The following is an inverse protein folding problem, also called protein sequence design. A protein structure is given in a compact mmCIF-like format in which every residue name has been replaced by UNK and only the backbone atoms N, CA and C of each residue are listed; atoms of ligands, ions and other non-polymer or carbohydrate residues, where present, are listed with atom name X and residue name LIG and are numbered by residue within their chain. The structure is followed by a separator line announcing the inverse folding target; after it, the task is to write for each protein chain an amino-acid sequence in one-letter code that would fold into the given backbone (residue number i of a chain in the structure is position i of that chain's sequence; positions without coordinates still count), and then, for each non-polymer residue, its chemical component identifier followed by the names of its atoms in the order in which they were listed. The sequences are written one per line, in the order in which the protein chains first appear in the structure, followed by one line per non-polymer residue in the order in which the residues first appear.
data_IF_623279854082
#
_entry.id   IF_623279854082
#
_cell.length_a   1.000
_cell.length_b   1.000
_cell.length_c   1.000
_cell.angle_alpha   90.00
_cell.angle_beta   90.00
_cell.angle_gamma   90.00
#
_symmetry.space_group_name_H-M   'P 1'
#
loop_
_entity.id
_entity.type
_entity.pdbx_description
1 polymer ?
#
# COMPACT_ATOMS: atom_id res chain seq x y z
N UNK A 1 -18.37 -11.94 -0.13
CA UNK A 1 -17.41 -11.40 -0.17
C UNK A 1 -16.64 -11.56 -1.50
N UNK A 2 -16.78 -10.41 -2.23
CA UNK A 2 -16.41 -10.85 -3.87
C UNK A 2 -14.56 -9.87 -3.51
N UNK A 3 -13.55 -10.58 -3.71
CA UNK A 3 -12.21 -9.76 -4.05
C UNK A 3 -12.13 -8.96 -5.39
N UNK A 4 -12.42 -7.78 -5.79
CA UNK A 4 -11.93 -7.65 -6.86
C UNK A 4 -10.87 -6.73 -6.91
N UNK A 5 -9.82 -6.62 -8.31
CA UNK A 5 -8.87 -6.20 -9.02
C UNK A 5 -9.15 -5.68 -9.71
N UNK A 6 -9.47 -3.65 -9.76
CA UNK A 6 -10.07 -3.35 -11.34
C UNK A 6 -9.12 -3.06 -12.09
N UNK A 7 -10.05 -3.16 -13.75
CA UNK A 7 -9.02 -3.37 -15.23
C UNK A 7 -10.23 -2.41 -16.03
N UNK A 8 -9.27 -1.47 -16.50
CA UNK A 8 -10.28 -0.40 -17.13
C UNK A 8 -9.05 -0.06 -18.30
N UNK A 9 -9.78 -0.22 -19.06
CA UNK A 9 -8.78 -0.42 -21.14
C UNK A 9 -7.26 -1.22 -20.81
N UNK A 10 -7.23 -2.15 -20.20
CA UNK A 10 -5.93 -2.71 -20.00
C UNK A 10 -4.89 -2.18 -18.99
N UNK A 11 -5.10 -0.97 -18.43
CA UNK A 11 -4.49 -0.53 -17.19
C UNK A 11 -5.34 -0.91 -15.63
N UNK A 12 -3.65 -1.23 -14.82
CA UNK A 12 -3.97 -1.61 -13.51
C UNK A 12 -4.80 -0.75 -12.72
N UNK A 13 -5.71 -0.81 -11.88
CA UNK A 13 -6.07 -0.09 -11.03
C UNK A 13 -6.48 -0.27 -9.61
N UNK A 14 -5.52 -0.54 -8.62
CA UNK A 14 -5.43 -1.08 -7.24
C UNK A 14 -6.63 -0.33 -6.65
N UNK A 15 -7.07 -1.41 -5.91
CA UNK A 15 -8.41 -0.93 -5.09
C UNK A 15 -8.48 -1.49 -3.83
N UNK A 16 -8.67 -1.71 -2.45
CA UNK A 16 -8.99 -2.65 -1.30
C UNK A 16 -9.72 -3.76 -1.70
N UNK A 17 -9.57 -4.54 -1.86
CA UNK A 17 -9.84 -6.02 -2.15
C UNK A 17 -11.34 -6.43 -1.24
N UNK A 18 -10.92 -5.54 0.18
CA UNK A 18 -12.25 -5.64 0.90
C UNK A 18 -13.38 -4.08 0.84
N UNK A 19 -14.08 -4.53 -0.52
CA UNK A 19 -14.69 -3.18 -0.67
C UNK A 19 -15.82 -2.90 -0.03
N UNK A 20 -16.11 -3.24 1.16
CA UNK A 20 -17.25 -3.20 1.84
C UNK A 20 -17.15 -3.49 3.26
N UNK A 21 -16.53 -2.21 3.77
CA UNK A 21 -16.10 -1.84 5.28
C UNK A 21 -17.40 -1.49 5.88
N UNK A 22 -18.19 -0.46 5.22
CA UNK A 22 -19.01 0.65 5.36
C UNK A 22 -20.31 0.00 6.16
N UNK A 23 -20.31 -1.41 6.25
CA UNK A 23 -21.64 -1.98 6.99
C UNK A 23 -21.29 -2.41 8.41
N UNK A 24 -20.00 -2.67 8.26
CA UNK A 24 -19.26 -3.64 9.88
C UNK A 24 -19.09 -2.29 11.10
N UNK A 25 -18.58 -1.24 10.42
CA UNK A 25 -18.83 0.02 11.48
C UNK A 25 -20.00 0.38 12.02
N UNK A 26 -20.94 0.33 11.40
CA UNK A 26 -22.48 0.19 11.83
C UNK A 26 -22.57 -0.60 13.02
N UNK A 27 -22.60 -1.69 13.11
CA UNK A 27 -22.93 -3.30 13.81
C UNK A 27 -22.05 -2.74 15.11
N UNK A 28 -20.79 -2.55 15.38
CA UNK A 28 -19.91 -2.59 16.93
C UNK A 28 -20.48 -1.26 17.41
N UNK A 29 -21.47 -0.23 17.36
CA UNK A 29 -21.63 1.02 17.70
C UNK A 29 -21.92 0.65 19.67
N UNK A 30 -22.20 -0.51 19.80
CA UNK A 30 -22.86 -1.13 20.90
C UNK A 30 -22.17 -2.47 21.55
N UNK A 31 -20.55 -2.24 21.35
CA UNK A 31 -19.61 -3.72 21.49
C UNK A 31 -19.01 -3.05 22.72
N UNK A 32 -18.52 -3.81 23.62
CA UNK A 32 -17.59 -3.37 24.85
C UNK A 32 -16.38 -2.54 24.61
N UNK A 33 -15.76 -1.86 24.66
CA UNK A 33 -14.42 -0.92 23.97
C UNK A 33 -13.39 -2.16 24.39
N UNK A 34 -13.13 -2.79 23.25
CA UNK A 34 -12.17 -3.90 22.96
C UNK A 34 -11.14 -3.09 23.30
N UNK A 35 -9.95 -3.95 23.66
CA UNK A 35 -8.90 -4.00 24.13
C UNK A 35 -7.94 -3.47 22.50
N UNK A 36 -7.31 -1.85 23.04
CA UNK A 36 -6.47 -1.80 21.96
C UNK A 36 -5.61 -2.72 20.92
N UNK A 37 -6.05 -3.31 19.60
CA UNK A 37 -5.33 -3.81 19.00
C UNK A 37 -4.27 -3.64 18.23
N UNK A 38 -3.49 -4.21 18.29
CA UNK A 38 -1.51 -3.76 17.76
C UNK A 38 -1.85 -5.25 16.50
N UNK A 39 -1.73 -4.41 15.40
CA UNK A 39 -1.37 -5.42 14.02
C UNK A 39 -0.36 -5.23 13.26
N UNK A 40 0.72 -5.93 13.12
CA UNK A 40 1.76 -5.73 12.47
C UNK A 40 1.88 -6.31 10.90
N UNK A 41 1.87 -5.67 10.02
CA UNK A 41 1.84 -5.90 8.83
C UNK A 41 3.78 -5.76 7.80
N UNK A 42 3.71 -7.40 7.99
CA UNK A 42 5.44 -7.43 7.83
C UNK A 42 5.18 -7.16 6.15
N UNK A 43 6.03 -6.51 5.39
CA UNK A 43 6.10 -6.60 3.97
C UNK A 43 7.05 -7.49 3.37
N UNK A 44 7.55 -7.75 4.11
CA UNK A 44 9.23 -8.77 3.73
C UNK A 44 8.59 -10.54 3.30
N UNK A 45 6.84 -10.83 3.88
CA UNK A 45 6.65 -11.95 3.90
C UNK A 45 5.30 -11.95 3.55
N UNK A 46 4.88 -12.86 2.39
CA UNK A 46 3.33 -12.52 2.33
C UNK A 46 2.52 -13.72 3.40
N UNK A 47 3.50 -14.23 4.10
CA UNK A 47 2.90 -15.24 5.39
C UNK A 47 2.44 -14.20 6.25
N UNK A 48 0.99 -14.52 7.10
CA UNK A 48 0.83 -13.37 8.53
C UNK A 48 0.20 -14.07 9.64
N UNK A 49 0.51 -14.51 10.55
CA UNK A 49 -0.57 -14.85 11.34
C UNK A 49 -1.68 -14.01 11.90
N UNK A 50 -1.67 -13.07 11.37
CA UNK A 50 -2.56 -12.21 12.06
C UNK A 50 -3.83 -12.74 11.21
N UNK A 51 -5.17 -12.15 12.22
CA UNK A 51 -6.29 -13.34 12.07
C UNK A 51 -7.14 -12.40 11.16
N UNK A 52 -6.48 -11.19 11.29
CA UNK A 52 -7.70 -9.86 10.48
C UNK A 52 -6.65 -9.55 9.32
N UNK A 53 -5.85 -10.73 8.74
CA UNK A 53 -4.81 -9.94 7.66
C UNK A 53 -5.73 -10.44 6.43
N UNK A 54 -5.99 -10.29 5.19
CA UNK A 54 -5.86 -11.07 4.29
C UNK A 54 -5.24 -10.63 3.39
N UNK A 55 -4.28 -11.20 2.80
CA UNK A 55 -3.29 -10.60 1.95
C UNK A 55 -3.27 -11.59 0.30
N UNK A 56 -3.54 -10.61 -0.31
CA UNK A 56 -3.35 -10.61 -1.98
C UNK A 56 -2.20 -10.59 -2.18
N UNK A 57 -1.63 -11.78 -3.09
CA UNK A 57 0.32 -11.86 -3.26
C UNK A 57 0.44 -12.36 -4.74
N UNK A 58 1.48 -12.31 -5.06
CA UNK A 58 2.42 -12.15 -6.68
C UNK A 58 1.34 -12.01 -7.17
N UNK A 59 0.41 -11.10 -7.72
CA UNK A 59 -0.35 -10.69 -8.56
C UNK A 59 1.05 -9.70 -9.85
N UNK A 60 0.92 -10.55 -11.10
CA UNK A 60 1.97 -9.61 -12.52
C UNK A 60 0.95 -9.02 -13.29
N UNK A 61 1.60 -7.61 -13.23
CA UNK A 61 1.22 -6.59 -13.91
C UNK A 61 1.80 -6.47 -14.89
N UNK A 62 2.45 -6.34 -15.69
CA UNK A 62 3.71 -6.09 -16.91
C UNK A 62 5.05 -6.63 -15.88
N UNK A 63 5.60 -5.70 -15.99
CA UNK A 63 7.24 -5.47 -14.99
C UNK A 63 7.10 -5.72 -13.42
N UNK A 64 5.46 -5.78 -13.17
CA UNK A 64 5.30 -5.50 -11.85
C UNK A 64 4.99 -6.77 -10.46
N UNK A 65 5.50 -7.12 -10.15
CA UNK A 65 4.53 -8.17 -8.76
C UNK A 65 3.75 -6.79 -7.97
N UNK A 66 2.70 -7.37 -7.84
CA UNK A 66 2.08 -6.54 -6.76
C UNK A 66 1.13 -7.66 -5.62
N UNK A 67 1.41 -7.01 -4.38
CA UNK A 67 0.86 -7.59 -3.30
C UNK A 67 0.08 -6.53 -2.82
N UNK A 68 -0.69 -6.87 -1.95
CA UNK A 68 -1.61 -6.07 -1.19
C UNK A 68 -2.72 -6.94 0.28
N UNK A 69 -2.12 -6.16 1.27
CA UNK A 69 -1.91 -6.57 2.85
C UNK A 69 -3.56 -5.56 3.30
N UNK A 70 -4.43 -6.48 3.30
CA UNK A 70 -6.02 -5.42 4.10
C UNK A 70 -6.68 -5.92 4.98
N UNK A 71 -6.43 -5.33 5.44
CA UNK A 71 -7.50 -5.21 7.60
C UNK A 71 -8.54 -5.14 6.95
N UNK A 72 -8.79 -6.47 7.57
CA UNK A 72 -10.54 -6.98 7.75
C UNK A 72 -10.97 -6.51 9.45
N UNK A 73 -11.20 -5.66 9.72
CA UNK A 73 -11.80 -5.16 10.72
C UNK A 73 -12.88 -5.83 11.31
N UNK A 74 -12.87 -6.68 12.00
CA UNK A 74 -13.79 -7.21 13.19
C UNK A 74 -14.29 -6.23 14.03
N UNK A 75 -13.35 -5.62 14.23
CA UNK A 75 -13.55 -4.35 15.50
C UNK A 75 -13.61 -3.16 15.02
N UNK A 76 -13.99 -1.95 15.99
CA UNK A 76 -14.39 -0.21 15.36
C UNK A 76 -12.53 -0.17 14.92
N UNK A 77 -12.31 0.98 14.08
CA UNK A 77 -10.91 0.59 12.97
C UNK A 77 -10.44 1.74 14.42
N UNK A 78 -11.46 2.93 15.22
CA UNK A 78 -10.03 3.20 16.20
C UNK A 78 -9.58 2.34 16.96
N UNK A 79 -9.96 1.05 17.39
CA UNK A 79 -9.09 0.28 18.41
C UNK A 79 -7.83 -0.54 17.46
N UNK A 80 -8.03 -0.20 16.53
CA UNK A 80 -7.04 -1.22 15.58
C UNK A 80 -5.78 0.10 15.22
N UNK A 81 -4.17 -0.57 15.78
CA UNK A 81 -3.31 0.24 15.31
C UNK A 81 -2.47 -0.71 14.74
N UNK A 82 -1.87 -0.03 13.51
CA UNK A 82 -1.04 -0.89 12.82
C UNK A 82 0.62 -0.42 12.52
N UNK A 83 1.17 -1.17 12.16
CA UNK A 83 2.66 -1.12 12.09
C UNK A 83 3.12 -1.68 10.86
N UNK A 84 3.38 -0.77 10.12
CA UNK A 84 4.02 -1.30 8.49
C UNK A 84 5.51 -1.47 8.85
N UNK A 85 5.93 -2.83 8.77
CA UNK A 85 7.57 -2.79 8.66
C UNK A 85 7.78 -3.83 7.09
N UNK A 86 9.30 -3.77 7.58
CA UNK A 86 10.36 -4.72 6.70
C UNK A 86 11.08 -5.25 7.53
N UNK A 87 10.36 -6.54 8.33
CA UNK A 87 11.34 -7.25 9.13
C UNK A 87 12.73 -7.76 8.51
N UNK A 88 13.02 -8.28 7.58
CA UNK A 88 13.95 -8.56 6.76
C UNK A 88 15.01 -7.58 6.74
N UNK A 89 14.54 -6.41 6.68
CA UNK A 89 16.02 -5.26 6.53
C UNK A 89 15.70 -4.21 8.26
N UNK A 90 14.74 -4.64 8.80
CA UNK A 90 14.39 -4.11 10.30
C UNK A 90 14.30 -2.70 10.44
N UNK A 91 13.51 -2.35 9.30
CA UNK A 91 12.96 -1.10 9.28
C UNK A 91 11.34 -1.25 9.98
N UNK A 92 10.96 -0.08 10.42
CA UNK A 92 9.67 0.56 10.27
C UNK A 92 9.54 1.79 9.56
N UNK A 93 8.18 1.19 8.62
CA UNK A 93 7.93 2.41 7.56
C UNK A 93 7.16 3.25 8.19
N UNK A 94 5.99 2.55 8.57
CA UNK A 94 4.55 3.51 9.16
C UNK A 94 4.24 2.95 10.26
N UNK A 95 3.84 4.20 11.14
CA UNK A 95 3.13 3.66 12.39
C UNK A 95 1.86 4.59 12.81
N UNK A 96 0.54 3.96 12.93
CA UNK A 96 -0.58 4.65 12.84
C UNK A 96 -1.27 5.79 13.98
N UNK A 97 -1.57 6.56 13.16
CA UNK A 97 -1.40 8.17 13.98
C UNK A 97 -2.92 8.19 14.44
N UNK A 98 -3.71 8.81 15.82
CA UNK A 98 -5.11 8.86 16.28
C UNK A 98 -6.10 9.28 15.09
N UNK A 99 -6.00 10.20 14.75
CA UNK A 99 -6.65 10.31 13.34
C UNK A 99 -7.18 10.10 12.07
N UNK A 100 -6.26 8.65 12.03
CA UNK A 100 -6.63 7.99 10.60
C UNK A 100 -6.40 6.64 11.10
N UNK A 101 -6.84 5.52 10.13
CA UNK A 101 -6.70 4.08 10.21
C UNK A 101 -6.07 3.83 8.79
N UNK A 102 -6.11 2.47 8.56
CA UNK A 102 -4.95 1.73 7.85
C UNK A 102 -6.04 0.83 7.23
N UNK A 103 -6.83 0.75 5.94
CA UNK A 103 -7.12 0.17 5.38
C UNK A 103 -6.66 -0.63 4.69
N UNK A 104 -5.64 -1.06 3.57
CA UNK A 104 -4.44 -1.86 3.52
C UNK A 104 -3.39 -0.89 3.12
N UNK A 105 -2.56 -2.47 2.40
CA UNK A 105 -0.85 -1.41 2.46
C UNK A 105 -0.58 -2.16 0.98
N UNK A 106 -0.57 -1.72 -0.20
CA UNK A 106 -0.17 -2.33 -1.13
C UNK A 106 1.82 -2.00 -1.62
N UNK A 107 2.14 -3.23 -2.06
CA UNK A 107 3.48 -3.27 -2.37
C UNK A 107 3.82 -3.70 -4.23
N UNK A 108 4.47 -2.88 -4.52
CA UNK A 108 5.01 -2.81 -6.03
C UNK A 108 5.97 -3.16 -5.89
N UNK A 109 6.69 -4.60 -6.60
CA UNK A 109 8.23 -4.76 -6.85
C UNK A 109 8.52 -4.80 -8.54
N UNK A 110 9.48 -4.05 -9.14
CA UNK A 110 9.21 -4.14 -10.89
C UNK A 110 10.73 -5.57 -10.45
N UNK A 111 10.42 -6.08 -11.39
CA UNK A 111 10.86 -7.53 -12.41
C UNK A 111 11.65 -6.84 -12.64
N UNK A 112 13.68 -6.81 -12.49
CA UNK A 112 14.57 -6.89 -13.16
C UNK A 112 15.47 -5.60 -12.62
N UNK A 113 14.62 -4.86 -12.26
CA UNK A 113 15.29 -3.18 -11.63
C UNK A 113 15.22 -3.30 -9.73
N UNK A 114 14.95 -4.15 -9.17
CA UNK A 114 14.84 -3.95 -8.12
C UNK A 114 13.84 -2.83 -7.02
N UNK A 115 13.26 -2.29 -7.77
CA UNK A 115 12.97 -1.65 -7.65
C UNK A 115 11.46 -1.67 -6.46
N UNK A 116 11.20 -1.06 -5.11
CA UNK A 116 10.37 -1.84 -4.18
C UNK A 116 9.24 -0.22 -3.84
N UNK A 117 8.31 -0.29 -3.87
CA UNK A 117 7.44 0.88 -3.29
C UNK A 117 6.09 0.05 -2.56
N UNK A 118 6.05 0.92 -1.49
CA UNK A 118 4.98 1.03 -0.55
C UNK A 118 4.08 1.46 -0.44
N UNK A 119 2.39 1.58 -0.41
CA UNK A 119 1.62 1.97 -0.31
C UNK A 119 0.88 2.11 0.44
N UNK A 120 1.01 3.19 2.11
CA UNK A 120 -0.03 2.39 2.66
C UNK A 120 -0.99 3.56 2.37
N UNK A 121 -2.16 2.88 2.54
CA UNK A 121 -3.58 3.77 2.32
C UNK A 121 -3.98 3.93 3.62
N UNK A 122 -4.55 5.35 3.67
CA UNK A 122 -5.18 5.64 4.89
C UNK A 122 -6.20 6.42 5.17
N UNK A 123 -7.47 6.14 5.96
CA UNK A 123 -8.60 6.84 5.71
C UNK A 123 -8.66 8.02 7.24
N UNK A 124 -9.29 9.20 7.18
CA UNK A 124 -9.22 9.93 8.27
C UNK A 124 -10.55 9.50 9.09
N UNK A 125 -10.56 9.27 10.04
CA UNK A 125 -11.46 9.49 11.67
C UNK A 125 -12.19 10.58 11.55
N UNK A 126 -13.08 11.03 11.03
CA UNK A 126 -14.24 12.27 11.43
C UNK A 126 -14.71 11.70 12.78
N UNK A 127 -14.59 12.31 13.88
CA UNK A 127 -15.54 12.00 14.80
C UNK A 127 -16.58 12.36 14.85
N UNK A 128 -17.16 13.20 14.04
CA UNK A 128 -18.67 14.36 14.15
C UNK A 128 -19.36 13.87 13.11
N UNK A 129 -19.06 12.88 11.85
CA UNK A 129 -19.67 13.12 10.90
C UNK A 129 -19.32 11.41 10.48
N UNK A 130 -19.96 10.51 10.41
CA UNK A 130 -19.84 8.70 9.79
C UNK A 130 -19.83 9.43 8.66
N UNK A 131 -19.65 10.19 7.70
CA UNK A 131 -19.46 10.83 6.80
C UNK A 131 -17.86 10.06 6.09
N UNK A 132 -17.89 9.21 5.22
CA UNK A 132 -16.63 8.93 4.94
C UNK A 132 -15.79 10.41 3.84
N UNK A 133 -15.30 11.03 4.46
CA UNK A 133 -14.40 12.18 3.93
C UNK A 133 -13.71 11.26 2.68
N UNK A 134 -14.15 10.82 1.57
CA UNK A 134 -13.84 9.80 0.35
C UNK A 134 -12.36 10.26 0.51
N UNK A 135 -11.11 11.36 0.83
CA UNK A 135 -10.18 11.42 0.68
C UNK A 135 -9.22 10.18 1.43
N UNK A 136 -9.03 9.50 0.28
CA UNK A 136 -7.68 8.71 0.88
C UNK A 136 -6.61 8.85 0.87
N UNK A 137 -6.06 9.05 1.86
CA UNK A 137 -4.52 9.41 2.11
C UNK A 137 -3.52 8.36 1.59
N UNK A 138 -2.99 9.11 0.85
CA UNK A 138 -1.84 7.68 0.45
C UNK A 138 -0.37 8.21 1.06
N UNK A 139 0.41 7.51 2.05
CA UNK A 139 1.49 7.40 2.31
C UNK A 139 2.72 6.52 1.13
N UNK A 140 3.89 7.12 0.43
CA UNK A 140 4.61 6.36 -0.11
C UNK A 140 5.98 6.02 0.13
N UNK A 141 6.59 5.09 0.42
CA UNK A 141 7.83 4.58 0.59
C UNK A 141 8.35 3.87 -1.14
N UNK A 142 9.23 4.53 -1.01
CA UNK A 142 10.15 3.92 -2.26
C UNK A 142 11.92 3.36 -1.36
N UNK A 143 11.96 2.04 -2.00
CA UNK A 143 13.23 1.43 -1.09
C UNK A 143 14.22 1.71 -2.32
N UNK A 144 15.43 2.12 -1.54
CA UNK A 144 16.44 2.85 -2.19
C UNK A 144 17.60 1.67 -1.69
N UNK A 145 18.32 0.98 -2.50
CA UNK A 145 19.62 0.28 -2.49
C UNK A 145 21.10 0.99 -2.88
N UNK A 146 21.50 1.50 -1.56
CA UNK A 146 22.63 2.66 -2.06
C UNK A 146 23.90 1.57 -1.37
N UNK A 147 25.17 0.42 -2.45
CA UNK A 147 26.00 0.24 -1.70
C UNK A 147 25.68 -0.85 -0.52
N UNK A 148 24.86 -1.64 -1.14
CA UNK A 148 24.40 -2.63 0.39
C UNK A 148 23.37 -1.88 1.45
N UNK A 149 23.59 -0.34 1.60
CA UNK A 149 22.40 -0.04 2.58
C UNK A 149 21.41 -0.01 1.80
N UNK A 150 19.90 -0.73 2.44
CA UNK A 150 18.97 -0.94 1.91
C UNK A 150 17.76 0.04 3.16
N UNK A 151 17.17 1.20 2.59
CA UNK A 151 16.72 2.16 3.06
C UNK A 151 15.24 2.63 2.43
N UNK A 152 14.16 2.92 3.17
CA UNK A 152 13.12 3.28 2.64
C UNK A 152 13.20 4.70 3.12
N UNK A 153 12.73 5.30 1.41
CA UNK A 153 12.52 6.69 1.42
C UNK A 153 11.23 7.17 1.29
N UNK A 154 10.56 8.00 2.18
CA UNK A 154 9.44 8.18 2.57
C UNK A 154 9.25 9.69 1.59
N UNK A 155 8.16 9.51 0.57
CA UNK A 155 7.86 10.34 -0.97
C UNK A 155 7.25 11.33 -0.75
N UNK A 156 6.89 12.18 0.55
CA UNK A 156 5.95 12.73 1.14
C UNK A 156 7.15 14.11 1.17
N UNK A 157 8.62 13.86 1.50
CA UNK A 157 9.52 15.09 1.27
C UNK A 157 10.25 15.25 0.10
N UNK A 158 9.50 14.97 -0.97
CA UNK A 158 9.31 15.17 -2.66
C UNK A 158 8.80 15.52 -3.15
N UNK A 159 7.72 14.52 -3.75
CA UNK A 159 6.34 14.80 -4.22
C UNK A 159 5.73 13.28 -4.51
N UNK A 160 4.72 13.11 -3.61
CA UNK A 160 4.25 11.64 -4.10
C UNK A 160 3.13 11.06 -5.41
N UNK A 161 2.74 12.53 -5.80
CA UNK A 161 2.01 12.51 -6.73
C UNK A 161 2.06 11.29 -8.04
N UNK A 162 3.50 11.89 -8.48
CA UNK A 162 3.79 11.23 -10.13
C UNK A 162 3.97 9.79 -9.56
N UNK A 163 4.37 9.26 -8.31
CA UNK A 163 4.92 7.75 -7.95
C UNK A 163 3.42 7.29 -7.79
N UNK A 164 2.62 7.74 -6.99
CA UNK A 164 1.08 7.45 -7.22
C UNK A 164 0.83 6.84 -8.82
N UNK A 165 0.66 8.16 -9.76
CA UNK A 165 0.29 8.40 -11.09
C UNK A 165 0.79 6.88 -11.99
N UNK A 166 2.07 6.87 -11.69
CA UNK A 166 2.95 5.78 -12.17
C UNK A 166 2.37 3.96 -11.74
N UNK A 167 2.00 3.98 -10.16
CA UNK A 167 1.91 2.77 -9.69
C UNK A 167 0.41 1.91 -10.15
N UNK A 168 -0.83 3.78 -10.03
CA UNK A 168 -1.98 3.38 -10.09
C UNK A 168 -1.98 3.46 -12.10
N UNK A 169 -1.24 3.38 -12.97
CA UNK A 169 -1.46 3.38 -14.69
C UNK A 169 -0.45 2.25 -15.32
N UNK A 170 -0.11 1.44 -14.45
CA UNK A 170 1.07 -0.13 -14.77
C UNK A 170 0.02 -0.64 -16.16
N UNK A 171 0.42 -0.95 -16.97
CA UNK A 171 -0.26 -1.60 -18.22
C UNK A 171 0.19 -2.18 -18.36
N UNK A 172 -0.84 -3.09 -18.30
CA UNK A 172 -0.77 -5.37 -18.33
C UNK A 172 -0.37 -5.53 -19.44
N UNK A 173 -0.20 -5.30 -20.62
CA UNK A 173 0.34 -5.89 -21.95
C UNK A 173 1.31 -5.13 -22.61
N UNK A 174 2.82 -4.60 -21.69
CA UNK A 174 3.77 -4.37 -21.88
C UNK A 174 4.78 -4.89 -22.45
N UNK A 175 4.44 -6.49 -22.54
CA UNK A 175 5.36 -7.76 -23.36
C UNK A 175 6.86 -7.41 -22.80
N UNK A 176 7.26 -6.45 -21.65
CA UNK A 176 8.81 -5.98 -22.17
C UNK A 176 9.45 -6.21 -20.92
N UNK A 177 9.45 -7.15 -20.15
CA UNK A 177 9.71 -8.44 -19.40
C UNK A 177 10.79 -9.05 -19.82
N UNK A 178 10.76 -9.53 -21.14
CA UNK A 178 11.45 -10.48 -21.58
C UNK A 178 13.44 -10.26 -21.12
N UNK A 179 13.95 -10.59 -20.65
CA UNK A 179 15.44 -10.42 -20.32
C UNK A 179 16.14 -9.89 -21.67
N UNK A 180 15.94 -8.61 -21.94
CA UNK A 180 17.18 -8.06 -22.64
C UNK A 180 18.47 -7.50 -21.77
N UNK A 181 18.79 -8.25 -21.19
CA UNK A 181 20.53 -8.26 -20.98
C UNK A 181 20.98 -6.99 -22.05
N UNK A 182 21.38 -6.54 -22.06
CA UNK A 182 22.25 -5.09 -22.56
C UNK A 182 21.92 -3.58 -22.39
N UNK A 183 23.28 -3.29 -21.56
CA UNK A 183 23.24 -1.62 -21.45
C UNK A 183 22.06 -0.61 -21.89
N UNK A 184 21.68 0.42 -21.08
CA UNK A 184 22.02 1.70 -22.21
C UNK A 184 21.49 2.63 -20.29
N UNK A 185 22.24 3.45 -20.10
CA UNK A 185 22.16 5.19 -20.36
C UNK A 185 21.10 6.05 -19.55
N UNK A 186 22.09 6.27 -18.19
CA UNK A 186 21.40 6.98 -17.53
C UNK A 186 20.85 8.27 -18.47
N UNK A 187 19.65 9.41 -18.91
CA UNK A 187 19.52 10.63 -19.18
C UNK A 187 18.90 11.26 -18.03
N UNK A 188 19.77 12.34 -17.32
CA UNK A 188 19.06 13.34 -16.44
C UNK A 188 18.16 14.06 -17.16
N UNK A 189 17.30 14.53 -16.88
CA UNK A 189 16.46 15.83 -17.06
C UNK A 189 15.61 16.18 -15.61
N UNK A 190 15.80 17.32 -15.36
CA UNK A 190 15.50 17.81 -14.11
C UNK A 190 14.04 18.74 -14.93
N UNK A 191 13.01 18.45 -14.61
CA UNK A 191 11.66 19.11 -14.65
C UNK A 191 11.41 19.43 -13.23
N UNK A 192 11.43 20.81 -13.49
CA UNK A 192 10.58 21.61 -12.29
C UNK A 192 8.81 21.89 -12.34
N UNK A 193 8.40 20.72 -11.57
CA UNK A 193 7.26 21.07 -11.44
C UNK A 193 6.89 21.47 -10.14
N UNK A 194 6.08 22.22 -9.76
CA UNK A 194 5.07 22.78 -8.71
C UNK A 194 4.80 21.83 -8.24
N UNK A 195 4.44 21.26 -6.72
CA UNK A 195 3.74 20.28 -6.39
C UNK A 195 2.46 20.96 -5.66
#
# INVERSE_FOLDING_TARGET
MWMTASYIDGVFKPENILNDQSNIVNLCADLPKHKDRFTEIDISSTDSNAAELVVLANLRRGCWLYTQYSIMTTIHPRDVFVNVVDSQMGKVLFVTKEDVYVTHVEVFEHIGQGWKYVVVNLKKLDWNNYTNDDSDIKEVYKRIDDEGNIAYLDLRILCRWPYINMLYNIKIDDGSCHDNDIHDVMMDTAGEHEC
#
